data_IF_653851141229
#
_entry.id   IF_653851141229
#
_cell.length_a   1.000
_cell.length_b   1.000
_cell.length_c   1.000
_cell.angle_alpha   90.00
_cell.angle_beta   90.00
_cell.angle_gamma   90.00
#
_symmetry.space_group_name_H-M   'P 1'
#
loop_
_entity.id
_entity.type
_entity.pdbx_description
1 polymer ?
#
# COMPACT_ATOMS: atom_id res chain seq x y z
N UNK A 1 39.06 14.00 -22.14
CA UNK A 1 38.85 13.27 -23.26
C UNK A 1 37.02 12.85 -23.01
N UNK A 2 36.25 13.38 -23.68
CA UNK A 2 34.70 13.07 -23.65
C UNK A 2 34.78 11.27 -23.73
N UNK A 3 34.02 11.27 -22.65
CA UNK A 3 33.70 9.71 -23.23
C UNK A 3 32.37 9.61 -24.05
N UNK A 4 31.72 10.62 -24.12
CA UNK A 4 30.81 10.36 -25.24
C UNK A 4 31.03 10.44 -26.56
N UNK A 5 31.11 8.43 -27.15
CA UNK A 5 31.41 8.17 -28.24
C UNK A 5 30.14 7.73 -28.96
N UNK A 6 29.93 7.58 -30.17
CA UNK A 6 28.75 7.05 -30.67
C UNK A 6 28.95 5.33 -30.37
N UNK A 7 28.30 4.68 -30.55
CA UNK A 7 28.21 3.38 -30.28
C UNK A 7 29.33 2.82 -32.20
N UNK A 8 29.91 2.39 -31.84
CA UNK A 8 31.11 1.69 -33.11
C UNK A 8 29.85 0.51 -33.79
N UNK A 9 29.24 0.98 -34.75
CA UNK A 9 28.50 0.01 -35.40
C UNK A 9 29.92 -1.20 -36.34
N UNK A 10 29.23 -2.48 -36.57
CA UNK A 10 30.05 -3.44 -36.91
C UNK A 10 29.70 -3.40 -38.93
N UNK A 11 30.80 -3.62 -39.24
CA UNK A 11 31.02 -3.37 -40.75
C UNK A 11 29.46 -3.57 -41.38
N UNK A 12 28.96 -4.88 -40.79
CA UNK A 12 27.67 -5.64 -41.56
C UNK A 12 26.43 -4.90 -40.89
N UNK A 13 26.08 -4.09 -40.55
CA UNK A 13 25.30 -3.32 -39.44
C UNK A 13 25.04 -2.09 -40.71
N UNK A 14 26.37 -1.62 -40.64
CA UNK A 14 26.72 -0.21 -41.67
C UNK A 14 26.58 -0.57 -42.91
N UNK A 15 26.84 -1.60 -43.49
CA UNK A 15 26.40 -1.83 -45.34
C UNK A 15 24.88 -2.10 -45.27
N UNK A 16 24.27 -2.93 -44.13
CA UNK A 16 22.78 -3.04 -44.43
C UNK A 16 22.11 -2.08 -44.70
N UNK A 17 21.93 -0.87 -43.41
CA UNK A 17 21.81 0.67 -43.07
C UNK A 17 21.98 1.32 -44.55
N UNK A 18 23.26 1.19 -45.10
CA UNK A 18 23.53 1.79 -46.24
C UNK A 18 22.46 1.65 -47.80
N UNK A 19 22.43 0.55 -47.41
CA UNK A 19 21.69 -0.60 -48.89
C UNK A 19 20.33 0.00 -48.08
N UNK A 20 19.64 -0.20 -47.19
CA UNK A 20 18.64 0.22 -46.53
C UNK A 20 17.70 1.43 -46.97
N UNK A 21 18.95 2.43 -46.76
CA UNK A 21 18.92 3.80 -46.79
C UNK A 21 18.94 4.35 -48.51
N UNK A 22 19.43 3.07 -49.45
CA UNK A 22 19.41 3.54 -50.46
C UNK A 22 21.18 4.46 -51.07
N UNK A 23 21.55 4.90 -50.08
CA UNK A 23 23.10 5.16 -50.24
C UNK A 23 23.76 4.46 -51.01
N UNK A 24 24.30 3.27 -50.51
CA UNK A 24 25.23 2.41 -51.23
C UNK A 24 25.25 1.33 -50.95
N UNK A 25 25.36 0.25 -52.27
CA UNK A 25 25.31 -1.44 -52.34
C UNK A 25 26.56 -1.84 -52.30
N UNK A 26 27.05 -2.02 -50.68
CA UNK A 26 28.28 -2.04 -50.00
C UNK A 26 28.98 -3.78 -50.00
N UNK A 27 30.19 -4.67 -50.65
CA UNK A 27 30.82 -5.71 -50.01
C UNK A 27 31.39 -5.13 -49.08
N UNK A 28 31.67 -5.95 -47.86
CA UNK A 28 32.28 -6.21 -46.63
C UNK A 28 33.71 -5.42 -47.15
N UNK A 29 34.27 -6.17 -48.40
CA UNK A 29 36.06 -5.58 -48.74
C UNK A 29 35.42 -4.17 -48.84
N UNK A 30 35.07 -3.38 -49.66
CA UNK A 30 34.99 -1.96 -49.95
C UNK A 30 34.99 -1.55 -48.58
N UNK A 31 34.77 -1.70 -47.42
CA UNK A 31 34.92 -1.33 -46.51
C UNK A 31 36.39 -1.48 -45.85
N UNK A 32 36.80 -2.31 -45.82
CA UNK A 32 38.22 -2.76 -45.56
C UNK A 32 39.38 -2.65 -46.14
N UNK A 33 39.08 -2.63 -47.80
CA UNK A 33 40.32 -1.82 -48.55
C UNK A 33 39.54 -1.05 -49.44
N UNK A 34 38.71 0.15 -49.01
CA UNK A 34 38.17 1.04 -50.25
C UNK A 34 38.45 1.34 -51.73
N UNK A 35 37.74 1.64 -52.38
CA UNK A 35 39.13 2.05 -53.27
C UNK A 35 38.22 3.67 -53.55
N UNK A 36 38.95 4.58 -54.42
CA UNK A 36 38.61 6.12 -54.35
C UNK A 36 37.21 6.12 -55.28
N UNK A 37 37.05 5.35 -55.84
CA UNK A 37 36.16 5.53 -56.53
C UNK A 37 34.71 5.25 -55.45
N UNK A 38 34.89 3.80 -55.18
CA UNK A 38 33.77 3.87 -53.65
C UNK A 38 33.69 4.86 -53.16
N UNK A 39 34.69 5.04 -52.50
CA UNK A 39 34.51 6.45 -51.16
C UNK A 39 34.39 7.22 -51.79
N UNK A 40 34.37 7.95 -52.76
CA UNK A 40 33.67 9.33 -53.19
C UNK A 40 32.58 9.32 -53.98
N UNK A 41 31.92 7.80 -54.61
CA UNK A 41 30.35 7.75 -54.96
C UNK A 41 30.11 7.81 -53.67
N UNK A 42 30.37 6.90 -52.13
CA UNK A 42 29.69 7.03 -51.18
C UNK A 42 29.19 7.95 -49.90
N UNK A 43 30.56 8.92 -49.69
CA UNK A 43 30.29 10.12 -49.76
C UNK A 43 29.30 11.28 -50.60
N UNK A 44 29.31 10.81 -51.69
CA UNK A 44 28.47 11.97 -52.53
C UNK A 44 27.06 11.84 -52.71
N UNK A 45 26.75 10.40 -52.83
CA UNK A 45 25.63 9.35 -52.13
C UNK A 45 24.86 10.39 -51.23
N UNK A 46 25.96 9.93 -49.81
CA UNK A 46 25.47 10.23 -48.11
C UNK A 46 25.30 12.33 -48.06
N UNK A 47 25.86 13.12 -48.89
CA UNK A 47 25.84 13.98 -48.51
C UNK A 47 24.56 14.53 -49.43
N UNK A 48 24.09 14.05 -50.51
CA UNK A 48 22.89 14.03 -51.15
C UNK A 48 21.57 13.40 -50.29
N UNK A 49 21.91 12.42 -49.66
CA UNK A 49 20.73 11.81 -48.49
C UNK A 49 20.72 13.36 -47.30
N UNK A 50 21.83 13.69 -46.81
CA UNK A 50 21.55 14.39 -45.53
C UNK A 50 21.11 15.66 -45.87
N UNK A 51 21.70 16.67 -47.09
CA UNK A 51 21.30 17.47 -47.84
C UNK A 51 20.69 17.57 -49.46
N UNK A 52 19.54 16.93 -49.21
CA UNK A 52 18.59 17.00 -50.81
C UNK A 52 18.75 18.13 -51.27
N UNK A 53 18.54 19.07 -51.07
CA UNK A 53 18.15 20.15 -51.24
C UNK A 53 19.52 21.29 -51.69
N UNK A 54 20.48 21.33 -50.74
CA UNK A 54 22.12 21.92 -50.91
C UNK A 54 22.96 21.57 -51.41
N UNK A 55 22.99 20.06 -51.98
CA UNK A 55 23.74 19.32 -52.51
C UNK A 55 23.75 19.14 -53.71
N UNK A 56 24.28 20.00 -54.44
CA UNK A 56 24.60 19.79 -55.96
C UNK A 56 25.72 18.98 -56.33
N UNK A 57 25.97 17.86 -57.38
CA UNK A 57 27.49 17.30 -57.33
C UNK A 57 28.23 18.22 -58.81
N UNK A 58 26.72 18.78 -59.32
CA UNK A 58 27.28 19.37 -60.61
C UNK A 58 27.59 20.65 -60.71
N UNK A 59 27.16 21.32 -60.10
CA UNK A 59 26.56 22.73 -60.06
C UNK A 59 27.40 23.75 -58.76
N UNK A 60 28.20 23.02 -57.87
CA UNK A 60 28.39 23.88 -56.49
C UNK A 60 30.28 23.48 -56.24
N UNK A 61 31.37 24.01 -57.71
CA UNK A 61 32.32 24.35 -57.62
C UNK A 61 32.50 25.33 -56.19
N UNK A 62 32.80 25.31 -55.30
CA UNK A 62 33.13 26.24 -54.81
C UNK A 62 34.16 27.27 -55.24
N UNK A 63 33.88 28.37 -55.60
CA UNK A 63 34.62 29.84 -56.09
C UNK A 63 35.69 29.74 -55.29
N UNK A 64 36.15 29.35 -53.99
CA UNK A 64 37.18 29.25 -53.26
C UNK A 64 38.39 28.45 -52.94
N UNK A 65 37.61 27.33 -53.95
CA UNK A 65 38.15 26.11 -54.47
C UNK A 65 39.11 26.19 -55.62
N UNK A 66 38.78 27.17 -56.23
CA UNK A 66 39.77 28.05 -57.66
C UNK A 66 40.72 28.69 -57.55
N UNK A 67 40.85 29.35 -56.52
CA UNK A 67 41.46 30.39 -55.54
C UNK A 67 43.10 29.82 -55.67
N UNK A 68 42.92 28.25 -54.91
CA UNK A 68 44.14 27.59 -54.77
C UNK A 68 44.71 26.60 -55.62
N UNK A 69 44.56 26.81 -56.84
CA UNK A 69 45.36 26.14 -58.24
C UNK A 69 45.28 27.20 -59.27
N UNK A 70 46.48 26.67 -59.54
CA UNK A 70 46.89 27.66 -61.17
C UNK A 70 46.30 26.61 -62.17
N UNK A 71 46.12 27.75 -63.17
CA UNK A 71 45.14 27.07 -64.57
C UNK A 71 44.07 26.22 -63.63
N UNK A 72 42.87 26.44 -63.54
CA UNK A 72 42.18 25.62 -62.82
C UNK A 72 41.31 24.63 -63.92
N UNK A 73 40.70 25.17 -64.79
CA UNK A 73 40.57 24.45 -65.54
C UNK A 73 41.05 23.25 -66.43
N UNK A 74 42.34 22.50 -65.54
CA UNK A 74 43.02 21.65 -65.94
C UNK A 74 42.83 20.45 -64.35
N UNK A 75 41.91 21.23 -63.82
CA UNK A 75 42.53 20.61 -62.77
C UNK A 75 40.61 19.96 -62.23
N UNK A 76 39.77 20.23 -62.87
CA UNK A 76 38.20 19.42 -62.82
C UNK A 76 37.86 18.59 -61.68
N UNK A 77 38.92 17.67 -61.67
CA UNK A 77 38.38 16.09 -60.86
C UNK A 77 39.24 16.78 -59.72
N UNK A 78 40.22 17.18 -59.46
CA UNK A 78 41.09 17.81 -57.86
C UNK A 78 39.94 18.52 -57.67
N UNK A 79 39.43 19.95 -58.14
CA UNK A 79 38.68 20.97 -57.40
C UNK A 79 36.97 19.99 -56.91
N UNK A 80 36.60 19.02 -57.71
CA UNK A 80 35.64 18.23 -57.52
C UNK A 80 35.92 17.18 -56.17
N UNK A 81 37.05 16.74 -55.42
CA UNK A 81 37.78 15.89 -55.29
C UNK A 81 37.61 16.62 -53.52
N UNK A 82 38.40 18.30 -53.51
CA UNK A 82 38.75 19.09 -52.44
C UNK A 82 37.22 19.40 -52.21
N UNK A 83 36.23 19.99 -52.94
CA UNK A 83 34.96 20.40 -52.30
C UNK A 83 33.96 19.27 -51.42
N UNK A 84 33.96 17.67 -52.07
CA UNK A 84 33.73 16.61 -51.30
C UNK A 84 34.42 16.94 -49.79
N UNK A 85 35.84 16.90 -50.05
CA UNK A 85 36.06 16.73 -48.40
C UNK A 85 35.68 18.05 -47.71
N UNK A 86 36.05 19.14 -48.05
CA UNK A 86 35.53 20.30 -47.18
C UNK A 86 34.22 20.20 -46.76
N UNK A 87 33.02 19.85 -47.97
CA UNK A 87 31.66 19.76 -47.39
C UNK A 87 31.41 18.57 -46.30
N UNK A 88 32.19 17.41 -46.31
CA UNK A 88 32.47 16.19 -45.35
C UNK A 88 32.93 16.49 -44.41
N UNK A 89 33.88 17.59 -43.87
CA UNK A 89 34.63 17.55 -42.60
C UNK A 89 33.58 19.10 -42.13
N UNK A 90 33.06 19.59 -42.64
CA UNK A 90 31.67 20.49 -42.49
C UNK A 90 31.13 20.00 -41.15
N UNK A 91 30.73 18.62 -42.08
CA UNK A 91 29.13 18.02 -41.58
C UNK A 91 29.89 17.12 -40.09
N UNK A 92 30.51 16.95 -40.74
CA UNK A 92 31.76 16.33 -39.39
C UNK A 92 31.59 16.90 -38.22
N UNK A 93 32.09 18.28 -38.52
CA UNK A 93 32.37 18.82 -37.57
C UNK A 93 31.10 19.78 -36.76
N UNK A 94 30.09 19.72 -37.70
CA UNK A 94 28.91 20.41 -37.01
C UNK A 94 27.71 18.93 -36.26
N UNK A 95 28.17 18.15 -36.71
CA UNK A 95 27.57 16.71 -36.28
C UNK A 95 28.58 16.45 -34.84
N UNK A 96 29.28 16.82 -34.62
CA UNK A 96 30.50 16.91 -33.51
C UNK A 96 30.26 17.87 -32.45
N UNK A 97 30.06 18.93 -32.72
CA UNK A 97 29.15 20.31 -32.20
C UNK A 97 27.88 20.06 -31.12
N UNK A 98 26.73 19.16 -32.64
CA UNK A 98 25.43 18.96 -31.72
C UNK A 98 26.07 17.80 -30.92
N UNK A 99 26.59 17.07 -30.82
CA UNK A 99 26.99 15.97 -29.81
C UNK A 99 27.33 16.65 -28.40
N UNK A 100 28.34 17.09 -28.32
CA UNK A 100 28.90 17.88 -27.72
C UNK A 100 27.68 18.71 -26.57
N UNK A 101 26.94 19.58 -27.59
CA UNK A 101 25.67 19.97 -26.85
C UNK A 101 24.49 18.90 -26.20
N UNK A 102 24.38 17.92 -26.73
CA UNK A 102 23.85 16.55 -25.93
C UNK A 102 24.59 15.99 -24.78
N UNK A 103 25.48 15.95 -24.81
CA UNK A 103 26.00 15.79 -23.28
C UNK A 103 25.74 16.22 -22.13
N UNK A 104 26.02 17.57 -22.14
CA UNK A 104 25.53 18.12 -20.19
C UNK A 104 24.11 17.47 -20.03
N UNK A 105 23.11 17.42 -21.32
CA UNK A 105 21.64 16.97 -21.53
C UNK A 105 21.55 15.65 -20.60
N UNK A 106 22.23 14.78 -21.51
CA UNK A 106 22.15 13.35 -21.00
C UNK A 106 22.57 13.44 -19.63
N UNK A 107 23.93 13.83 -19.15
CA UNK A 107 23.89 13.66 -17.91
C UNK A 107 23.15 14.73 -17.04
N UNK A 108 22.75 15.12 -17.48
CA UNK A 108 21.74 15.96 -16.25
C UNK A 108 20.41 14.79 -16.75
N UNK A 109 19.90 14.60 -17.26
CA UNK A 109 18.96 13.03 -17.53
C UNK A 109 19.41 12.10 -16.31
N UNK A 110 20.74 11.97 -16.63
CA UNK A 110 20.88 10.91 -15.88
C UNK A 110 21.18 11.16 -14.37
N UNK A 111 21.15 12.08 -14.14
CA UNK A 111 21.19 12.67 -12.22
C UNK A 111 19.89 12.76 -12.04
N UNK A 112 18.90 13.33 -12.47
CA UNK A 112 17.43 13.50 -12.17
C UNK A 112 16.51 11.60 -12.57
N UNK A 113 16.74 11.20 -13.37
CA UNK A 113 16.37 9.68 -13.12
C UNK A 113 17.25 8.92 -11.92
N UNK A 114 18.45 9.23 -11.71
CA UNK A 114 19.09 8.21 -10.38
C UNK A 114 18.27 9.35 -9.17
N UNK A 115 18.03 10.33 -8.86
CA UNK A 115 17.82 11.31 -7.77
C UNK A 115 15.88 10.04 -7.93
N UNK A 116 15.40 10.36 -9.04
CA UNK A 116 13.99 9.53 -8.62
C UNK A 116 13.80 8.20 -8.53
N UNK A 117 14.90 7.58 -9.01
CA UNK A 117 15.19 6.22 -8.12
C UNK A 117 15.42 5.72 -7.03
N UNK A 118 16.08 7.01 -6.23
CA UNK A 118 16.48 7.15 -4.86
C UNK A 118 15.15 7.24 -4.43
N UNK A 119 14.18 8.20 -4.65
CA UNK A 119 12.54 8.54 -3.61
C UNK A 119 12.16 7.49 -4.02
N UNK A 120 12.04 6.78 -5.22
CA UNK A 120 11.48 5.20 -5.23
C UNK A 120 11.45 4.44 -3.92
N UNK A 121 13.21 4.18 -3.92
CA UNK A 121 13.28 3.49 -3.47
C UNK A 121 12.57 3.95 -1.66
N UNK A 122 13.00 5.36 -1.36
CA UNK A 122 12.81 5.93 0.07
C UNK A 122 11.26 5.54 0.24
N UNK A 123 10.26 5.59 -0.89
CA UNK A 123 9.17 5.73 -0.40
C UNK A 123 8.48 4.22 -0.25
N UNK A 124 9.10 3.07 -1.29
CA UNK A 124 9.08 1.75 -1.16
C UNK A 124 9.48 1.30 0.71
N UNK A 125 10.16 1.81 0.97
CA UNK A 125 10.50 1.75 2.76
C UNK A 125 9.46 2.35 3.55
N UNK A 126 9.32 3.00 3.06
CA UNK A 126 8.29 3.74 4.10
C UNK A 126 6.92 3.00 4.33
N UNK A 127 6.13 2.90 2.73
CA UNK A 127 5.08 2.08 2.46
C UNK A 127 5.39 0.49 3.37
N UNK A 128 6.35 0.09 2.91
CA UNK A 128 6.55 -1.23 3.87
C UNK A 128 6.23 -1.09 5.53
N UNK A 129 7.39 -0.18 6.09
CA UNK A 129 6.85 0.33 7.57
C UNK A 129 5.39 0.53 8.20
N UNK A 130 4.57 1.31 6.71
CA UNK A 130 2.94 1.67 7.02
C UNK A 130 2.35 0.18 7.11
N UNK A 131 2.73 -0.52 6.27
CA UNK A 131 2.33 -2.08 5.88
C UNK A 131 2.31 -3.15 7.45
N UNK A 132 3.38 -2.78 7.72
CA UNK A 132 3.67 -3.40 9.09
C UNK A 132 2.98 -2.61 9.96
N UNK A 133 2.58 -1.61 10.16
CA UNK A 133 1.78 -0.82 11.27
C UNK A 133 0.77 -1.02 11.37
N UNK A 134 0.13 -1.07 10.01
CA UNK A 134 -1.37 -1.60 10.21
C UNK A 134 -1.58 -2.30 10.37
N UNK A 135 -0.80 -3.71 9.94
CA UNK A 135 -0.92 -4.97 10.43
C UNK A 135 -0.87 -4.95 12.05
N UNK A 136 -0.19 -4.64 12.37
CA UNK A 136 -0.42 -4.81 13.87
C UNK A 136 -0.76 -3.70 14.65
N UNK A 137 -1.79 -2.83 14.18
CA UNK A 137 -3.28 -1.87 14.53
C UNK A 137 -4.08 -2.94 14.35
N UNK A 138 -4.46 -4.04 13.17
CA UNK A 138 -5.26 -4.75 13.07
C UNK A 138 -5.22 -5.89 14.29
N UNK A 139 -4.44 -6.62 14.22
CA UNK A 139 -3.85 -7.34 15.34
C UNK A 139 -4.47 -7.25 16.73
N UNK A 140 -4.23 -5.55 17.10
CA UNK A 140 -4.84 -5.12 18.53
C UNK A 140 -6.05 -5.14 18.22
N UNK A 141 -6.44 -4.35 17.52
CA UNK A 141 -7.76 -4.29 17.61
C UNK A 141 -8.49 -5.66 17.18
N UNK A 142 -8.22 -6.54 16.87
CA UNK A 142 -8.74 -7.96 16.99
C UNK A 142 -8.76 -8.63 18.58
N UNK A 143 -7.49 -8.40 19.17
CA UNK A 143 -7.53 -8.42 20.73
C UNK A 143 -8.14 -7.83 21.59
N UNK A 144 -8.83 -6.66 21.12
CA UNK A 144 -9.55 -5.94 21.69
C UNK A 144 -10.81 -6.26 21.75
N UNK A 145 -11.31 -6.33 20.63
CA UNK A 145 -12.32 -7.30 20.15
C UNK A 145 -12.99 -8.50 21.08
N UNK A 146 -11.76 -9.46 21.04
CA UNK A 146 -11.78 -10.51 21.90
C UNK A 146 -12.24 -10.76 23.24
N UNK A 147 -11.80 -9.65 23.60
CA UNK A 147 -11.86 -8.90 25.26
C UNK A 147 -12.91 -8.57 25.72
N UNK A 148 -13.55 -7.92 24.53
CA UNK A 148 -14.36 -7.63 24.98
C UNK A 148 -15.79 -8.68 24.55
N UNK A 149 -15.79 -8.82 23.88
CA UNK A 149 -16.88 -10.86 23.62
C UNK A 149 -16.58 -11.58 24.75
N UNK A 150 -15.53 -11.49 25.55
CA UNK A 150 -14.71 -12.55 26.54
C UNK A 150 -15.76 -12.13 27.40
N UNK A 151 -15.56 -10.22 28.48
CA UNK A 151 -16.42 -9.33 28.83
C UNK A 151 -17.82 -9.57 29.13
N UNK A 152 -18.48 -9.59 28.12
CA UNK A 152 -19.93 -9.86 27.68
C UNK A 152 -20.58 -10.87 28.07
N UNK A 153 -19.50 -12.24 27.69
CA UNK A 153 -19.55 -13.44 28.16
C UNK A 153 -19.65 -13.51 29.56
N UNK A 154 -19.28 -13.07 30.10
CA UNK A 154 -18.77 -13.14 31.82
C UNK A 154 -19.85 -12.59 32.30
N UNK A 155 -20.25 -11.14 31.89
CA UNK A 155 -21.48 -10.28 32.10
C UNK A 155 -22.83 -10.92 32.41
N UNK A 156 -23.26 -11.57 31.39
CA UNK A 156 -24.06 -12.61 31.18
C UNK A 156 -24.29 -13.85 31.64
N UNK A 157 -22.75 -14.28 32.48
CA UNK A 157 -22.81 -15.62 33.19
C UNK A 157 -23.26 -15.10 34.80
N UNK A 158 -22.73 -13.81 34.67
CA UNK A 158 -22.70 -13.63 36.21
C UNK A 158 -24.69 -12.39 36.80
N UNK A 159 -24.85 -12.43 35.85
CA UNK A 159 -26.46 -11.59 35.87
C UNK A 159 -27.39 -12.73 35.98
N UNK A 160 -26.97 -13.96 35.16
CA UNK A 160 -27.35 -15.44 35.37
C UNK A 160 -27.67 -15.56 36.79
N UNK A 161 -26.53 -15.81 37.10
CA UNK A 161 -26.31 -16.27 38.38
C UNK A 161 -26.64 -15.00 39.42
N UNK A 162 -26.99 -13.87 39.51
CA UNK A 162 -27.41 -13.32 40.42
C UNK A 162 -28.77 -13.22 40.75
N UNK A 163 -29.45 -13.41 39.00
CA UNK A 163 -30.94 -13.22 39.18
C UNK A 163 -31.43 -14.72 39.97
N UNK A 164 -30.42 -15.89 39.69
CA UNK A 164 -30.81 -17.02 40.29
C UNK A 164 -30.81 -17.51 42.16
N UNK A 165 -29.21 -16.30 42.75
CA UNK A 165 -29.49 -16.28 44.06
C UNK A 165 -30.61 -15.32 44.26
N UNK A 166 -31.07 -14.36 43.59
CA UNK A 166 -32.28 -13.29 44.38
C UNK A 166 -33.54 -14.09 44.26
N UNK A 167 -33.79 -15.69 43.29
CA UNK A 167 -35.03 -16.19 43.42
C UNK A 167 -34.93 -17.33 44.74
N UNK A 168 -33.51 -17.56 45.26
CA UNK A 168 -33.73 -18.41 46.49
C UNK A 168 -34.08 -17.75 47.66
N UNK A 169 -33.48 -16.13 47.69
CA UNK A 169 -33.44 -15.27 48.57
C UNK A 169 -35.12 -15.23 48.89
N UNK A 170 -35.79 -14.82 47.65
CA UNK A 170 -37.43 -14.36 47.86
C UNK A 170 -38.43 -15.15 48.28
N UNK A 171 -37.82 -16.67 47.88
CA UNK A 171 -38.47 -17.46 48.48
C UNK A 171 -38.45 -18.08 50.22
N UNK A 172 -37.20 -17.39 50.51
CA UNK A 172 -37.50 -17.98 51.90
C UNK A 172 -37.83 -16.37 52.89
N UNK A 173 -38.02 -15.60 52.70
CA UNK A 173 -39.20 -14.85 53.16
C UNK A 173 -40.74 -15.09 53.43
N UNK A 174 -41.41 -15.76 52.34
CA UNK A 174 -42.42 -15.80 52.15
C UNK A 174 -42.80 -17.17 52.76
N UNK A 175 -41.93 -18.19 52.54
CA UNK A 175 -41.83 -19.23 54.02
C UNK A 175 -41.87 -19.08 54.97
N UNK A 176 -41.16 -18.06 55.64
CA UNK A 176 -40.74 -17.35 56.89
C UNK A 176 -42.22 -16.65 57.63
N UNK A 177 -42.83 -16.02 56.54
CA UNK A 177 -43.96 -14.97 56.50
C UNK A 177 -44.79 -16.18 56.63
N UNK A 178 -44.90 -17.47 56.43
CA UNK A 178 -46.12 -18.72 56.52
C UNK A 178 -46.09 -19.10 57.90
N UNK A 179 -44.40 -19.18 57.65
CA UNK A 179 -44.25 -20.29 59.11
C UNK A 179 -44.72 -19.22 60.16
N UNK A 180 -43.96 -17.61 60.63
CA UNK A 180 -44.98 -17.25 61.55
C UNK A 180 -46.25 -17.01 61.24
N UNK A 181 -47.42 -16.81 60.65
CA UNK A 181 -48.75 -16.31 60.42
C UNK A 181 -49.25 -17.56 61.01
N UNK A 182 -48.67 -19.25 60.70
CA UNK A 182 -49.25 -20.36 61.04
C UNK A 182 -48.82 -20.63 62.63
N UNK A 183 -47.75 -19.84 63.20
CA UNK A 183 -47.44 -19.79 64.53
C UNK A 183 -48.33 -18.98 65.55
N UNK A 184 -48.73 -17.61 64.84
CA UNK A 184 -49.60 -16.73 65.79
C UNK A 184 -50.59 -17.19 65.25
N UNK A 185 -51.25 -18.20 64.54
CA UNK A 185 -52.80 -19.10 64.75
C UNK A 185 -52.44 -20.25 65.46
N UNK A 186 -51.75 -20.83 65.89
CA UNK A 186 -51.95 -21.70 67.02
C UNK A 186 -51.71 -20.92 68.59
N UNK A 187 -50.97 -20.63 68.37
CA UNK A 187 -50.84 -19.52 69.71
C UNK A 187 -52.30 -18.71 69.93
N UNK A 188 -53.06 -18.26 69.25
CA UNK A 188 -54.05 -17.71 69.23
C UNK A 188 -55.44 -18.66 69.56
N UNK A 189 -55.21 -19.87 69.27
CA UNK A 189 -55.97 -21.54 69.24
C UNK A 189 -55.75 -21.79 70.92
N UNK A 190 -54.56 -21.94 70.97
CA UNK A 190 -54.14 -22.46 72.70
C UNK A 190 -54.50 -21.12 73.49
N UNK A 191 -54.24 -20.32 73.16
CA UNK A 191 -54.45 -19.16 74.85
C UNK A 191 -56.17 -19.08 74.64
N UNK A 192 -56.84 -19.59 73.52
CA UNK A 192 -58.15 -19.05 73.65
C UNK A 192 -58.83 -20.71 74.38
N UNK A 193 -57.85 -21.77 74.36
CA UNK A 193 -58.25 -23.12 74.58
C UNK A 193 -58.60 -23.13 76.31
N UNK A 194 -57.14 -22.37 76.14
CA UNK A 194 -56.71 -22.04 77.80
C UNK A 194 -57.51 -21.20 78.99
N UNK A 195 -57.47 -20.15 77.84
CA UNK A 195 -58.85 -19.25 78.79
C UNK A 195 -60.04 -19.78 78.98
N UNK A 196 -60.64 -20.67 77.77
CA UNK A 196 -61.92 -21.67 78.03
C UNK A 196 -61.82 -22.69 79.18
N UNK A 197 -60.35 -23.49 79.48
CA UNK A 197 -60.43 -24.33 80.21
C UNK A 197 -59.94 -23.34 81.47
N UNK A 198 -59.99 -22.24 81.87
CA UNK A 198 -59.72 -21.31 83.27
C UNK A 198 -61.56 -21.25 83.60
N UNK A 199 -61.78 -21.13 82.84
CA UNK A 199 -63.47 -20.58 82.83
C UNK A 199 -64.15 -21.72 83.50
N UNK A 200 -63.65 -22.80 83.20
CA UNK A 200 -64.32 -23.86 83.15
C UNK A 200 -64.01 -24.25 84.66
N UNK A 201 -62.46 -24.15 85.23
CA UNK A 201 -61.83 -24.50 86.33
C UNK A 201 -62.49 -23.86 87.55
N UNK A 202 -62.93 -22.26 86.96
CA UNK A 202 -63.46 -21.30 87.67
C UNK A 202 -64.94 -21.38 88.06
N UNK A 203 -65.66 -21.67 87.25
CA UNK A 203 -67.09 -22.23 87.27
C UNK A 203 -66.75 -23.32 88.35
N UNK A 204 -66.26 -24.46 88.37
CA UNK A 204 -65.82 -25.59 89.21
C UNK A 204 -65.71 -25.11 90.81
N UNK A 205 -64.85 -24.31 90.54
CA UNK A 205 -64.39 -23.75 91.72
C UNK A 205 -65.93 -22.88 92.70
N UNK A 206 -66.37 -22.17 92.27
CA UNK A 206 -67.36 -21.34 92.13
C UNK A 206 -68.40 -22.32 92.81
N UNK A 207 -68.68 -23.66 92.20
CA UNK A 207 -69.91 -24.50 92.46
C UNK A 207 -69.60 -25.24 93.68
N UNK A 208 -68.30 -25.66 93.88
CA UNK A 208 -67.86 -26.25 95.25
C UNK A 208 -67.54 -25.38 96.40
N UNK A 209 -67.61 -23.56 96.47
CA UNK A 209 -67.66 -22.88 97.19
C UNK A 209 -69.06 -23.41 97.46
N UNK A 210 -70.17 -22.98 96.93
CA UNK A 210 -71.60 -22.98 97.11
C UNK A 210 -71.50 -24.37 98.02
N UNK A 211 -71.24 -25.19 97.47
CA UNK A 211 -71.42 -26.85 98.47
C UNK A 211 -70.83 -26.73 99.77
N UNK A 212 -70.13 -25.60 99.95
CA UNK A 212 -68.77 -25.75 101.38
C UNK A 212 -69.47 -24.15 101.99
N UNK A 213 -70.17 -24.10 101.88
CA UNK A 213 -70.99 -22.45 101.99
C UNK A 213 -72.37 -22.42 102.66
N UNK A 214 -73.17 -23.39 102.12
CA UNK A 214 -74.20 -24.16 102.44
C UNK A 214 -74.42 -24.25 103.88
N UNK A 215 -75.34 -23.47 105.08
CA UNK A 215 -75.19 -23.66 106.92
C UNK A 215 -76.07 -24.84 106.39
N UNK A 216 -76.87 -25.59 106.04
CA UNK A 216 -77.51 -26.29 106.15
C UNK A 216 -77.75 -27.73 105.07
N UNK A 217 -77.07 -28.47 105.80
CA UNK A 217 -77.05 -30.07 106.36
C UNK A 217 -76.50 -30.41 107.29
N UNK A 218 -76.38 -29.73 108.50
CA UNK A 218 -76.47 -30.62 110.00
C UNK A 218 -77.71 -31.86 109.68
N UNK A 219 -77.39 -32.60 110.56
CA UNK A 219 -78.54 -33.94 110.66
C UNK A 219 -78.49 -34.98 109.80
N UNK A 220 -77.76 -36.41 109.66
CA UNK A 220 -77.71 -37.46 110.43
C UNK A 220 -76.18 -38.06 110.58
#
# INVERSE_FOLDING_TARGET
>A
MSTFSFPERPAAEIIAVLAQTGIAALKPEDLTNPSADVVCALYTNFLSYVDPVGYDPDNQIAFSSLEFLDNPEHHDDAIKIFDLHRKLNKEILDHEAACQMEEPIVHQLEAEVKELRQTIQSYNKQQMSLKTLAKGLKEKTDAINDKISQADFELVKNVQENSKLLSKIVQSPDKLQRALEEKKANRAEVKNSERLAMQSVQEKNVTLEVYSKDPCHLAL
#
